data_IF_004612335234
#
_entry.id   IF_004612335234
#
_cell.length_a   1.000
_cell.length_b   1.000
_cell.length_c   1.000
_cell.angle_alpha   90.00
_cell.angle_beta   90.00
_cell.angle_gamma   90.00
#
_symmetry.space_group_name_H-M   'P 1'
#
loop_
_entity.id
_entity.type
_entity.pdbx_description
1 polymer ?
#
# COMPACT_ATOMS: atom_id res chain seq x y z
N UNK A 1 4.13 7.51 24.57
CA UNK A 1 4.08 8.31 23.13
C UNK A 1 2.94 8.24 22.25
N UNK A 2 2.00 9.02 22.31
CA UNK A 2 0.93 9.01 21.21
C UNK A 2 1.47 8.78 20.12
N UNK A 3 0.80 7.94 19.10
CA UNK A 3 1.27 7.37 17.96
C UNK A 3 0.18 8.91 17.41
N UNK A 4 0.59 9.52 16.82
CA UNK A 4 -0.50 10.77 15.63
C UNK A 4 -0.99 9.49 14.62
N UNK A 5 -2.34 9.16 15.06
CA UNK A 5 -3.23 8.84 14.31
C UNK A 5 -3.26 9.73 12.72
N UNK A 6 -2.85 9.18 11.73
CA UNK A 6 -3.05 9.80 10.67
C UNK A 6 -4.28 10.06 10.09
N UNK A 7 -4.56 11.12 9.86
CA UNK A 7 -6.35 11.66 9.31
C UNK A 7 -6.39 10.90 8.35
N UNK A 8 -8.05 10.66 8.31
CA UNK A 8 -8.56 9.62 6.92
C UNK A 8 -8.61 10.42 5.87
N UNK A 9 -8.28 11.74 6.05
CA UNK A 9 -8.07 12.64 4.61
C UNK A 9 -6.49 12.50 4.00
N UNK A 10 -5.82 11.83 4.67
CA UNK A 10 -4.37 11.27 4.52
C UNK A 10 -4.39 10.59 3.24
N UNK A 11 -3.17 10.72 2.38
CA UNK A 11 -2.84 9.77 1.36
C UNK A 11 -1.51 9.34 1.30
N UNK A 12 -1.85 7.71 1.25
CA UNK A 12 -0.74 7.45 1.34
C UNK A 12 -0.12 6.35 0.10
N UNK A 13 1.72 6.05 -0.83
CA UNK A 13 1.64 5.89 -1.70
C UNK A 13 2.24 4.55 -1.75
N UNK A 14 1.62 3.61 -2.33
CA UNK A 14 2.08 2.28 -2.70
C UNK A 14 3.33 2.25 -3.65
N UNK A 15 4.64 1.98 -3.87
CA UNK A 15 5.69 1.60 -5.03
C UNK A 15 4.90 0.33 -5.37
N UNK A 16 5.13 0.41 -6.80
CA UNK A 16 4.59 -0.86 -7.46
C UNK A 16 5.94 -1.24 -8.71
N UNK A 17 6.58 -2.38 -7.79
CA UNK A 17 7.49 -2.96 -7.61
C UNK A 17 7.84 -3.90 -8.71
N UNK A 18 6.67 -4.59 -9.51
CA UNK A 18 6.64 -5.57 -10.47
C UNK A 18 5.54 -5.13 -12.05
N UNK A 19 6.04 -5.56 -12.68
CA UNK A 19 5.34 -4.58 -14.14
C UNK A 19 4.23 -5.21 -14.25
N UNK A 20 3.56 -6.20 -13.89
CA UNK A 20 2.84 -7.28 -13.70
C UNK A 20 1.74 -6.67 -12.55
N UNK A 21 2.14 -5.69 -11.93
CA UNK A 21 1.49 -5.20 -10.83
C UNK A 21 0.50 -4.32 -10.90
N UNK A 22 0.32 -4.03 -12.42
CA UNK A 22 -0.95 -3.09 -13.06
C UNK A 22 -1.12 -3.23 -14.50
N UNK A 23 -1.97 -2.68 -15.07
CA UNK A 23 -2.17 -2.68 -17.06
C UNK A 23 -1.98 -1.41 -16.85
N UNK A 24 -1.06 -1.06 -18.08
CA UNK A 24 -0.90 0.26 -18.64
C UNK A 24 -1.78 1.10 -19.09
N UNK A 25 -2.65 0.26 -20.18
CA UNK A 25 -3.70 0.90 -20.88
C UNK A 25 -5.05 0.81 -20.23
N UNK A 26 -5.26 0.14 -18.68
CA UNK A 26 -6.57 0.08 -17.95
C UNK A 26 -6.23 0.81 -16.84
N UNK A 27 -5.17 1.03 -16.80
CA UNK A 27 -5.08 1.67 -14.86
C UNK A 27 -5.07 0.66 -13.67
N UNK A 28 -5.80 -0.21 -14.39
CA UNK A 28 -6.06 -1.17 -12.71
C UNK A 28 -4.56 -1.93 -12.32
N UNK A 29 -4.78 -2.01 -10.80
CA UNK A 29 -3.51 -2.13 -10.25
C UNK A 29 -4.17 -3.66 -10.08
N UNK A 30 -3.53 -4.40 -10.18
CA UNK A 30 -3.52 -5.69 -10.03
C UNK A 30 -3.51 -6.14 -8.17
N UNK A 31 -3.93 -6.91 -7.63
CA UNK A 31 -4.65 -7.43 -6.39
C UNK A 31 -2.86 -7.84 -5.81
N UNK A 32 -1.79 -8.94 -6.50
CA UNK A 32 -0.59 -9.22 -6.33
C UNK A 32 -0.01 -7.94 -5.53
N UNK A 33 -0.22 -6.69 -5.77
CA UNK A 33 0.77 -5.91 -5.18
C UNK A 33 0.64 -5.44 -4.14
N UNK A 34 -0.46 -6.09 -3.27
CA UNK A 34 -1.24 -6.17 -1.54
C UNK A 34 -1.25 -7.13 -0.99
N UNK A 35 -0.40 -7.97 -1.11
CA UNK A 35 -0.18 -9.45 -0.39
C UNK A 35 0.75 -8.84 0.60
N UNK A 36 0.69 -9.45 2.08
CA UNK A 36 2.13 -9.40 2.94
C UNK A 36 2.99 -10.81 2.73
N UNK A 37 4.30 -10.22 2.42
CA UNK A 37 5.06 -11.36 2.59
C UNK A 37 5.63 -12.38 3.70
N UNK A 38 5.07 -13.14 3.91
CA UNK A 38 5.96 -14.32 4.78
C UNK A 38 7.38 -14.37 4.65
N UNK A 39 8.09 -14.81 3.50
CA UNK A 39 9.29 -14.80 3.92
C UNK A 39 9.98 -13.90 4.70
N UNK A 40 9.43 -12.80 4.42
CA UNK A 40 9.85 -11.04 4.76
C UNK A 40 9.93 -10.64 5.80
N UNK A 41 9.22 -11.69 6.59
CA UNK A 41 8.66 -11.21 8.47
C UNK A 41 8.00 -9.87 8.38
N UNK A 42 7.03 -9.42 6.99
CA UNK A 42 6.34 -8.20 6.66
C UNK A 42 5.66 -8.11 7.93
N UNK A 43 5.30 -7.31 8.52
CA UNK A 43 4.35 -7.23 9.66
C UNK A 43 3.17 -5.98 9.10
N UNK A 44 3.44 -5.66 8.59
CA UNK A 44 2.14 -4.92 7.62
C UNK A 44 3.28 -4.64 5.70
N UNK A 45 2.26 -3.99 4.99
CA UNK A 45 2.23 -3.54 3.92
C UNK A 45 2.94 -1.98 3.75
N UNK A 46 4.22 -2.09 3.32
CA UNK A 46 4.76 -0.27 3.57
C UNK A 46 4.17 0.27 2.49
N UNK A 47 4.20 1.70 2.50
CA UNK A 47 3.72 2.42 2.08
C UNK A 47 4.58 4.12 2.22
N UNK A 48 4.65 5.07 1.40
CA UNK A 48 5.17 6.53 1.82
C UNK A 48 4.00 7.45 2.08
N UNK A 49 4.49 8.08 3.11
CA UNK A 49 3.17 9.20 3.19
C UNK A 49 3.37 10.09 2.35
N UNK A 50 1.99 10.68 1.45
CA UNK A 50 2.14 11.59 0.32
C UNK A 50 2.46 13.02 1.24
N UNK A 51 2.19 13.76 2.45
CA UNK A 51 2.52 14.66 2.89
C UNK A 51 3.73 14.74 3.34
N UNK A 52 4.65 13.84 2.95
CA UNK A 52 5.82 14.15 3.25
C UNK A 52 7.44 13.08 2.39
N UNK A 53 6.43 13.15 1.29
CA UNK A 53 7.10 12.09 0.36
C UNK A 53 6.46 12.38 -1.26
N UNK A 54 7.64 12.86 -2.13
CA UNK A 54 6.98 13.15 -3.23
C UNK A 54 6.78 11.79 -4.38
N UNK A 55 6.26 11.78 -5.44
CA UNK A 55 6.46 10.72 -6.22
C UNK A 55 7.41 9.91 -6.79
N UNK A 56 8.49 11.12 -7.06
CA UNK A 56 9.59 11.16 -7.38
C UNK A 56 10.79 10.67 -6.29
N UNK A 57 10.33 10.90 -5.20
CA UNK A 57 10.92 10.34 -3.88
C UNK A 57 10.84 8.57 -3.73
N UNK A 58 9.73 8.72 -4.01
CA UNK A 58 8.78 7.31 -3.70
C UNK A 58 9.48 6.44 -4.51
N UNK A 59 9.30 6.77 -6.01
CA UNK A 59 10.19 5.82 -6.82
C UNK A 59 11.41 6.11 -6.43
N UNK A 60 12.15 6.59 -6.34
CA UNK A 60 13.76 6.90 -6.10
C UNK A 60 14.46 5.96 -4.97
N UNK A 61 13.37 5.57 -3.69
CA UNK A 61 13.60 4.37 -2.81
C UNK A 61 14.13 3.13 -3.63
N UNK A 62 14.02 2.50 -4.88
CA UNK A 62 13.76 1.47 -5.51
C UNK A 62 14.59 1.43 -6.22
N UNK A 63 15.48 0.33 -6.30
CA UNK A 63 16.30 0.02 -7.77
C UNK A 63 15.46 0.10 -8.76
N UNK A 64 14.33 -0.44 -8.84
CA UNK A 64 12.98 -0.59 -9.56
C UNK A 64 11.54 0.08 -9.16
N UNK A 65 10.87 1.06 -10.24
CA UNK A 65 9.47 1.51 -9.39
C UNK A 65 8.90 1.25 -11.13
N UNK A 66 8.13 0.55 -11.39
CA UNK A 66 7.17 0.52 -12.52
C UNK A 66 5.95 1.62 -12.06
N UNK A 67 5.36 2.06 -11.03
CA UNK A 67 4.35 2.68 -11.01
C UNK A 67 3.99 2.86 -9.69
N UNK A 68 3.28 3.87 -9.40
CA UNK A 68 2.91 4.30 -7.89
C UNK A 68 1.29 4.36 -8.19
N UNK A 69 1.04 4.08 -6.48
CA UNK A 69 -0.81 3.75 -6.40
C UNK A 69 -0.64 4.75 -5.29
N UNK A 70 -1.37 5.60 -5.24
CA UNK A 70 -2.03 6.40 -4.04
C UNK A 70 -3.58 5.36 -3.37
N UNK A 71 -3.43 5.79 -2.28
CA UNK A 71 -4.64 5.32 -1.40
C UNK A 71 -5.25 6.45 -0.05
N UNK A 72 -6.15 6.56 0.31
CA UNK A 72 -7.04 6.97 0.75
C UNK A 72 -6.72 6.69 2.70
N UNK A 73 -6.03 6.59 3.51
CA UNK A 73 -6.40 6.44 5.31
C UNK A 73 -7.57 5.46 5.47
N UNK A 74 -8.84 6.88 5.17
CA UNK A 74 -10.12 6.54 5.25
C UNK A 74 -10.61 5.58 4.81
N UNK A 75 -10.09 5.16 3.61
CA UNK A 75 -11.40 3.83 2.54
C UNK A 75 -10.43 2.62 3.57
N UNK A 76 -8.99 3.17 3.42
CA UNK A 76 -8.01 1.72 4.13
C UNK A 76 -9.03 1.07 5.35
N UNK A 77 -9.29 2.51 6.39
CA UNK A 77 -10.17 2.33 7.08
C UNK A 77 -11.06 1.10 7.38
N UNK A 78 -11.95 1.86 6.40
CA UNK A 78 -13.59 1.20 5.51
C UNK A 78 -13.23 -0.36 5.71
N UNK A 79 -12.10 -0.91 5.24
CA UNK A 79 -12.09 -2.60 5.02
C UNK A 79 -11.49 -3.04 6.43
N UNK A 80 -11.44 -2.23 7.25
CA UNK A 80 -11.08 -2.93 8.60
C UNK A 80 -9.75 -2.84 9.17
N UNK A 81 -8.64 -2.26 8.71
CA UNK A 81 -7.17 -1.88 8.09
C UNK A 81 -7.09 -0.69 8.99
N UNK A 82 -5.40 -0.49 9.34
CA UNK A 82 -4.67 0.86 9.96
C UNK A 82 -4.03 1.02 9.06
N UNK A 83 -3.68 2.36 9.24
CA UNK A 83 -1.80 2.74 9.10
C UNK A 83 -1.18 3.15 9.90
N UNK A 84 -0.58 2.71 10.06
CA UNK A 84 0.90 3.49 11.28
C UNK A 84 1.82 3.99 10.76
N UNK A 85 2.03 4.99 11.04
CA UNK A 85 3.33 5.66 10.95
C UNK A 85 4.41 4.80 11.72
N UNK A 86 5.50 4.67 10.72
CA UNK A 86 6.61 4.08 11.60
C UNK A 86 8.48 4.79 11.51
N UNK A 87 8.06 6.01 10.58
CA UNK A 87 8.66 7.02 10.18
C UNK A 87 8.39 8.50 9.80
N UNK A 88 9.11 9.49 9.65
CA UNK A 88 8.71 10.82 9.08
C UNK A 88 7.99 10.60 7.56
N UNK A 89 8.96 9.93 6.50
CA UNK A 89 8.11 9.48 5.26
C UNK A 89 7.61 8.09 4.72
N UNK A 90 7.40 7.56 5.98
CA UNK A 90 6.78 5.79 6.05
C UNK A 90 5.91 5.36 7.21
N UNK A 91 5.03 4.60 6.53
CA UNK A 91 4.11 4.04 7.27
C UNK A 91 3.98 2.77 7.20
N UNK A 92 2.86 1.78 7.86
CA UNK A 92 2.66 0.29 7.26
C UNK A 92 0.66 0.42 7.47
N UNK A 93 0.51 -0.41 6.40
CA UNK A 93 -0.81 -1.11 6.09
C UNK A 93 -0.83 -2.08 7.28
N UNK A 94 -1.52 -2.12 8.59
CA UNK A 94 -1.89 -3.24 9.30
C UNK A 94 -2.95 -4.02 9.37
N UNK A 95 -2.89 -5.20 9.60
CA UNK A 95 -4.16 -5.67 9.87
C UNK A 95 -4.19 -6.94 9.02
N UNK A 96 -3.32 -6.90 7.84
CA UNK A 96 -3.53 -8.06 6.91
C UNK A 96 -2.72 -9.34 7.05
N UNK A 97 -3.82 -10.69 7.13
CA UNK A 97 -3.24 -11.34 7.36
C UNK A 97 -2.09 -11.84 6.22
N UNK A 98 -0.90 -13.37 6.57
CA UNK A 98 -0.34 -13.66 5.71
C UNK A 98 -1.81 -14.60 4.69
N UNK A 99 -1.18 -14.69 3.52
CA UNK A 99 -1.59 -15.18 2.53
C UNK A 99 -1.58 -17.13 3.19
N UNK A 100 -0.52 -17.48 3.33
CA UNK A 100 -0.29 -18.64 4.28
C UNK A 100 -1.24 -18.91 5.30
N UNK A 101 -1.81 -17.69 6.05
CA UNK A 101 -2.53 -18.19 7.38
C UNK A 101 -3.20 -18.09 7.08
N UNK A 102 -4.52 -17.21 6.42
CA UNK A 102 -5.44 -17.38 6.00
C UNK A 102 -5.81 -16.77 4.43
N UNK A 103 -5.78 -17.40 3.31
CA UNK A 103 -5.56 -17.01 2.08
C UNK A 103 -7.01 -16.27 1.63
N UNK A 104 -8.08 -16.89 2.46
CA UNK A 104 -9.50 -16.26 1.62
C UNK A 104 -9.52 -14.56 1.99
N UNK A 105 -9.27 -14.20 3.38
CA UNK A 105 -9.32 -13.23 3.87
C UNK A 105 -8.06 -12.43 3.20
N UNK A 106 -7.14 -12.79 2.82
CA UNK A 106 -5.92 -12.18 2.40
C UNK A 106 -6.09 -11.74 0.87
N UNK A 107 -6.66 -12.90 0.00
CA UNK A 107 -7.43 -12.65 -1.40
C UNK A 107 -8.27 -11.40 -1.49
N UNK A 108 -9.50 -11.57 -0.38
CA UNK A 108 -10.09 -10.60 -0.20
C UNK A 108 -9.50 -8.84 0.17
N UNK A 109 -8.66 -9.05 0.78
CA UNK A 109 -8.32 -7.61 0.95
C UNK A 109 -7.55 -7.25 0.50
N UNK A 110 -6.64 -7.89 -0.67
CA UNK A 110 -5.79 -7.37 -1.58
C UNK A 110 -6.57 -6.89 -2.46
N UNK A 111 -7.54 -7.39 -3.17
CA UNK A 111 -8.77 -7.20 -4.26
C UNK A 111 -9.47 -5.92 -3.81
N UNK A 112 -10.18 -5.57 -2.57
CA UNK A 112 -10.35 -4.54 -2.28
C UNK A 112 -9.27 -3.41 -2.02
N UNK A 113 -8.17 -3.52 -1.66
CA UNK A 113 -7.29 -2.57 -1.46
C UNK A 113 -6.58 -2.51 -2.88
N UNK A 114 -7.07 -3.07 -4.14
CA UNK A 114 -6.48 -2.61 -5.21
C UNK A 114 -7.87 -2.09 -6.41
N UNK A 115 -8.72 -2.17 -6.05
CA UNK A 115 -10.23 -1.39 -6.09
C UNK A 115 -10.41 0.12 -5.73
N UNK A 116 -9.43 0.08 -4.57
CA UNK A 116 -9.40 1.66 -3.77
C UNK A 116 -8.53 2.31 -4.20
N UNK A 117 -7.25 1.43 -4.66
CA UNK A 117 -5.92 2.30 -5.50
C UNK A 117 -6.52 2.69 -6.81
N UNK A 118 -5.78 4.60 -6.72
CA UNK A 118 -5.38 4.98 -7.82
C UNK A 118 -4.37 5.07 -8.44
N UNK A 119 -3.87 4.40 -9.83
CA UNK A 119 -2.54 4.40 -10.29
C UNK A 119 -2.41 6.05 -10.18
N UNK A 120 -1.14 6.83 -10.09
CA UNK A 120 -0.70 8.03 -10.18
C UNK A 120 0.68 8.63 -10.46
N UNK A 121 1.46 7.66 -11.11
CA UNK A 121 2.36 7.06 -11.90
C UNK A 121 2.59 5.99 -12.35
N UNK A 122 3.46 6.14 -13.51
CA UNK A 122 4.22 4.60 -14.32
C UNK A 122 4.68 4.92 -15.45
#
# INVERSE_FOLDING_TARGET
MSQSTLPDSAIVYRALLRKQWFDVETQEINPDAFYLRQKKQEVGLSVNLASACSLEECAAQFRNCYGIAALQVGQIRQLGLDVVPDSPTHANIMGLPYREDDSALAERLADLLAQIAQLVDY
#
